data_IF_473117748983
#
_entry.id   IF_473117748983
#
_cell.length_a   1.000
_cell.length_b   1.000
_cell.length_c   1.000
_cell.angle_alpha   90.00
_cell.angle_beta   90.00
_cell.angle_gamma   90.00
#
_symmetry.space_group_name_H-M   'P 1'
#
loop_
_entity.id
_entity.type
_entity.pdbx_description
1 polymer ?
#
# COMPACT_ATOMS: atom_id res chain seq x y z
N UNK A 1 -20.49 -11.88 -6.45
CA UNK A 1 -20.70 -13.21 -7.71
C UNK A 1 -20.02 -13.04 -8.66
N UNK A 2 -19.41 -14.37 -8.40
CA UNK A 2 -18.49 -14.77 -9.77
C UNK A 2 -19.52 -14.61 -11.35
N UNK A 3 -18.31 -14.01 -12.03
CA UNK A 3 -19.36 -13.68 -13.80
C UNK A 3 -20.25 -14.91 -13.63
N UNK A 4 -21.15 -15.10 -13.81
CA UNK A 4 -22.02 -16.11 -14.50
C UNK A 4 -20.87 -17.03 -15.80
N UNK A 5 -20.92 -18.08 -15.38
CA UNK A 5 -20.75 -19.15 -16.65
C UNK A 5 -20.78 -18.63 -17.98
N UNK A 6 -20.70 -18.20 -18.42
CA UNK A 6 -21.14 -17.45 -20.09
C UNK A 6 -20.60 -18.36 -21.10
N UNK A 7 -21.18 -19.40 -21.82
CA UNK A 7 -20.89 -20.43 -21.98
C UNK A 7 -20.51 -21.37 -21.16
N UNK A 8 -21.12 -22.55 -20.98
CA UNK A 8 -20.67 -24.05 -20.63
C UNK A 8 -19.93 -24.41 -22.10
N UNK A 9 -18.37 -23.67 -22.41
CA UNK A 9 -17.77 -24.78 -23.15
C UNK A 9 -17.72 -25.70 -22.58
N UNK A 10 -18.50 -27.28 -23.71
CA UNK A 10 -18.33 -28.07 -23.23
C UNK A 10 -17.05 -29.15 -22.51
N UNK A 11 -16.62 -28.87 -21.11
CA UNK A 11 -15.82 -29.03 -20.06
C UNK A 11 -15.05 -30.35 -21.18
N UNK A 12 -14.20 -30.08 -21.70
CA UNK A 12 -13.11 -30.68 -22.40
C UNK A 12 -12.35 -31.68 -21.13
N UNK A 13 -12.40 -33.20 -20.92
CA UNK A 13 -11.94 -33.73 -19.94
C UNK A 13 -10.29 -33.53 -19.79
N UNK A 14 -9.59 -33.26 -18.54
CA UNK A 14 -8.40 -32.67 -18.90
C UNK A 14 -7.85 -33.74 -17.34
N UNK A 15 -7.29 -34.99 -18.35
CA UNK A 15 -6.78 -35.97 -17.96
C UNK A 15 -4.97 -35.57 -17.11
N UNK A 16 -4.83 -36.55 -15.94
CA UNK A 16 -3.74 -36.52 -15.03
C UNK A 16 -2.30 -36.54 -16.16
N UNK A 17 -1.14 -35.82 -16.63
CA UNK A 17 0.00 -35.56 -16.99
C UNK A 17 -0.64 -34.59 -18.41
N UNK A 18 -1.76 -34.32 -18.52
CA UNK A 18 -2.05 -33.77 -19.75
C UNK A 18 -1.07 -32.00 -19.45
N UNK A 19 -0.21 -31.81 -20.52
CA UNK A 19 0.26 -30.42 -20.38
C UNK A 19 -0.57 -29.39 -20.86
N UNK A 20 -0.71 -27.90 -19.42
CA UNK A 20 -1.58 -26.96 -19.92
C UNK A 20 -1.05 -25.77 -19.50
N UNK A 21 -1.55 -24.96 -19.97
CA UNK A 21 -1.29 -23.25 -19.30
C UNK A 21 -2.82 -22.98 -18.54
N UNK A 22 -2.50 -22.63 -17.63
CA UNK A 22 -3.20 -22.47 -16.13
C UNK A 22 -2.93 -21.12 -15.14
N UNK A 23 -4.04 -20.57 -15.05
CA UNK A 23 -3.95 -19.38 -14.01
C UNK A 23 -3.15 -19.66 -12.95
N UNK A 24 -1.88 -19.36 -12.92
CA UNK A 24 -0.88 -18.96 -11.27
C UNK A 24 -1.99 -18.53 -10.36
N UNK A 25 -1.89 -18.47 -9.04
CA UNK A 25 -1.94 -17.08 -8.31
C UNK A 25 -1.83 -17.64 -6.80
N UNK A 26 -0.56 -16.85 -6.48
CA UNK A 26 -0.32 -17.28 -5.03
C UNK A 26 -0.46 -17.54 -3.79
N UNK A 27 -1.79 -16.76 -3.62
CA UNK A 27 -3.01 -16.73 -2.87
C UNK A 27 -3.49 -18.07 -2.61
N UNK A 28 -3.63 -18.70 -3.55
CA UNK A 28 -3.89 -20.47 -3.87
C UNK A 28 -2.85 -21.74 -2.73
N UNK A 29 -1.91 -21.23 -2.68
CA UNK A 29 -0.51 -21.75 -2.14
C UNK A 29 -1.13 -22.52 -1.10
N UNK A 30 -1.53 -23.63 -0.53
CA UNK A 30 -2.35 -24.09 0.89
C UNK A 30 -1.63 -23.99 2.19
N UNK A 31 -0.18 -23.60 1.90
CA UNK A 31 0.92 -23.42 3.21
C UNK A 31 0.65 -21.67 3.19
N UNK A 32 0.03 -20.81 2.75
CA UNK A 32 -0.19 -19.37 2.54
C UNK A 32 1.27 -18.99 1.92
N UNK A 33 2.07 -19.31 1.19
CA UNK A 33 2.60 -18.95 0.95
C UNK A 33 2.88 -18.08 -0.41
N UNK A 34 3.63 -17.01 -0.74
CA UNK A 34 3.82 -16.11 -1.46
C UNK A 34 4.86 -16.29 -2.97
N UNK A 35 4.58 -16.90 -3.41
CA UNK A 35 5.65 -17.28 -4.35
C UNK A 35 5.67 -16.88 -5.69
N UNK A 36 6.80 -15.94 -5.90
CA UNK A 36 6.80 -15.47 -7.31
C UNK A 36 7.38 -16.51 -7.99
N UNK A 37 6.87 -16.62 -9.73
CA UNK A 37 7.83 -16.57 -10.51
C UNK A 37 9.09 -16.28 -11.25
N UNK A 38 10.08 -16.41 -10.91
CA UNK A 38 11.18 -15.59 -11.01
C UNK A 38 11.68 -15.53 -12.42
N UNK A 39 12.70 -14.76 -13.34
CA UNK A 39 13.45 -15.16 -14.04
C UNK A 39 14.64 -15.76 -13.96
N UNK A 40 15.74 -15.56 -12.82
CA UNK A 40 16.68 -16.14 -12.43
C UNK A 40 16.80 -16.25 -11.02
N UNK A 41 17.02 -17.42 -10.84
CA UNK A 41 17.33 -17.39 -8.90
C UNK A 41 18.42 -16.15 -9.07
N UNK A 42 17.97 -15.55 -7.41
CA UNK A 42 18.70 -14.60 -6.92
C UNK A 42 18.62 -14.72 -5.10
N UNK A 43 19.30 -14.85 -4.63
CA UNK A 43 19.79 -14.69 -2.91
C UNK A 43 19.47 -13.52 -3.02
N UNK A 44 19.35 -12.44 -3.63
CA UNK A 44 19.55 -10.99 -3.37
C UNK A 44 18.31 -10.70 -3.16
N UNK A 45 18.23 -9.54 -2.17
CA UNK A 45 16.79 -8.56 -2.61
C UNK A 45 17.28 -7.40 -3.63
N UNK A 46 16.13 -6.89 -4.04
CA UNK A 46 14.52 -7.49 -3.96
C UNK A 46 14.13 -8.31 -4.47
N UNK A 47 13.24 -9.74 -3.87
CA UNK A 47 12.80 -10.60 -4.89
C UNK A 47 11.45 -10.02 -5.80
N UNK A 48 11.79 -10.24 -6.76
CA UNK A 48 10.73 -9.83 -8.03
C UNK A 48 10.54 -10.81 -9.05
N UNK A 49 9.00 -11.00 -9.04
CA UNK A 49 8.50 -11.91 -10.19
C UNK A 49 7.04 -11.97 -10.51
N UNK A 50 6.71 -13.07 -10.81
CA UNK A 50 5.11 -12.96 -11.19
C UNK A 50 4.29 -13.71 -10.00
N UNK A 51 3.24 -13.31 -9.52
CA UNK A 51 2.71 -13.49 -8.28
C UNK A 51 0.91 -14.26 -8.44
N UNK A 52 0.98 -13.62 -9.96
CA UNK A 52 -0.53 -14.08 -10.61
C UNK A 52 -0.60 -13.72 -12.04
N UNK A 53 -1.24 -14.87 -12.64
CA UNK A 53 -0.93 -15.08 -14.00
C UNK A 53 -0.91 -16.22 -14.90
N UNK A 54 -0.73 -16.54 -16.15
CA UNK A 54 -0.91 -17.59 -17.10
C UNK A 54 0.49 -18.03 -17.03
N UNK A 55 0.99 -19.38 -16.46
CA UNK A 55 1.95 -20.38 -16.44
C UNK A 55 1.38 -21.41 -17.15
N UNK A 56 2.79 -21.95 -17.80
CA UNK A 56 2.90 -23.59 -18.08
C UNK A 56 2.98 -24.55 -16.83
N UNK A 57 1.99 -25.77 -17.04
CA UNK A 57 1.94 -26.78 -15.69
C UNK A 57 1.65 -27.71 -16.57
N UNK A 58 1.31 -28.76 -15.61
CA UNK A 58 1.14 -30.25 -15.79
C UNK A 58 -0.24 -30.47 -14.90
N UNK A 59 -1.36 -31.03 -15.48
CA UNK A 59 -2.44 -31.66 -14.12
C UNK A 59 -1.69 -32.73 -14.05
N UNK A 60 -1.89 -32.67 -12.38
CA UNK A 60 -1.86 -34.19 -11.55
C UNK A 60 -2.60 -34.77 -10.97
N UNK A 61 -3.94 -33.82 -11.11
CA UNK A 61 -5.50 -34.56 -10.60
C UNK A 61 -6.38 -33.63 -11.18
N UNK A 62 -7.54 -34.76 -11.97
CA UNK A 62 -8.81 -34.40 -12.30
C UNK A 62 -9.72 -33.32 -11.73
N UNK A 63 -10.69 -32.77 -12.06
CA UNK A 63 -11.33 -31.99 -11.37
C UNK A 63 -12.03 -32.62 -9.78
N UNK A 64 -11.89 -31.55 -8.60
CA UNK A 64 -12.76 -32.32 -7.34
C UNK A 64 -14.03 -31.99 -7.53
N UNK A 65 -14.98 -32.20 -6.39
CA UNK A 65 -15.72 -31.73 -6.02
C UNK A 65 -16.24 -30.16 -6.43
N UNK A 66 -15.42 -29.27 -5.74
CA UNK A 66 -15.40 -27.62 -6.17
C UNK A 66 -14.89 -27.47 -7.48
N UNK A 67 -14.80 -28.08 -8.63
CA UNK A 67 -14.65 -27.81 -9.53
C UNK A 67 -12.41 -27.17 -9.72
N UNK A 68 -11.89 -27.68 -8.75
CA UNK A 68 -10.80 -27.68 -8.71
C UNK A 68 -9.56 -28.65 -9.45
N UNK A 69 -8.86 -28.40 -10.40
CA UNK A 69 -7.74 -29.47 -10.91
C UNK A 69 -6.50 -28.81 -10.13
N UNK A 70 -5.73 -30.11 -9.93
CA UNK A 70 -4.59 -29.63 -9.18
C UNK A 70 -3.62 -29.67 -10.36
N UNK A 71 -2.83 -28.79 -10.55
CA UNK A 71 -1.83 -28.47 -11.27
C UNK A 71 -0.20 -28.27 -10.54
N UNK A 72 0.73 -28.86 -11.28
CA UNK A 72 2.05 -28.55 -11.07
C UNK A 72 2.46 -27.59 -12.37
N UNK A 73 2.82 -26.26 -11.48
CA UNK A 73 3.48 -25.36 -12.32
C UNK A 73 4.96 -25.72 -12.65
N UNK A 74 5.81 -25.31 -13.44
CA UNK A 74 7.33 -25.27 -13.32
C UNK A 74 7.96 -24.47 -13.06
N UNK A 75 8.75 -23.80 -12.72
CA UNK A 75 9.38 -22.55 -11.81
C UNK A 75 10.87 -22.38 -12.91
N UNK A 76 11.38 -20.95 -11.97
CA UNK A 76 11.98 -21.11 -10.76
C UNK A 76 11.05 -20.56 -10.31
N UNK A 77 10.13 -20.80 -8.85
CA UNK A 77 9.59 -20.01 -7.73
C UNK A 77 10.27 -19.47 -6.82
N UNK A 78 10.35 -18.16 -5.70
CA UNK A 78 10.59 -17.91 -4.73
C UNK A 78 10.00 -17.05 -3.68
N UNK A 79 10.26 -17.28 -2.62
CA UNK A 79 9.42 -16.88 -1.68
C UNK A 79 10.10 -16.60 -0.32
N UNK A 80 10.09 -15.18 0.07
CA UNK A 80 10.91 -14.32 0.89
C UNK A 80 11.39 -15.17 2.04
N UNK A 81 10.16 -16.26 2.91
CA UNK A 81 10.42 -16.62 3.93
C UNK A 81 10.18 -18.63 4.09
N UNK A 82 9.83 -18.60 2.67
CA UNK A 82 9.67 -20.21 2.08
C UNK A 82 11.20 -20.65 1.21
N UNK A 83 11.74 -19.80 0.87
CA UNK A 83 13.13 -19.60 0.30
C UNK A 83 12.88 -20.57 -1.16
N UNK A 84 13.29 -21.20 -1.75
CA UNK A 84 13.23 -21.64 -3.01
C UNK A 84 12.17 -22.88 -3.41
N UNK A 85 11.62 -22.89 -4.40
CA UNK A 85 10.95 -23.77 -4.95
C UNK A 85 10.98 -24.16 -6.90
N UNK A 86 11.26 -25.34 -7.27
CA UNK A 86 11.28 -26.10 -8.87
C UNK A 86 10.10 -25.90 -9.31
N UNK A 87 9.01 -26.31 -8.37
CA UNK A 87 7.51 -26.70 -8.86
C UNK A 87 7.09 -26.05 -7.92
N UNK A 88 5.69 -26.08 -7.64
CA UNK A 88 4.71 -25.58 -7.11
C UNK A 88 2.89 -26.39 -7.68
N UNK A 89 2.85 -27.12 -6.41
CA UNK A 89 1.32 -27.99 -6.61
C UNK A 89 0.43 -27.05 -6.36
N UNK A 90 -0.79 -26.49 -6.70
CA UNK A 90 -1.37 -25.49 -7.02
C UNK A 90 -3.08 -26.18 -7.49
N UNK A 91 -4.12 -26.06 -6.40
CA UNK A 91 -5.32 -26.32 -6.89
C UNK A 91 -5.55 -24.74 -7.40
N UNK A 92 -6.57 -25.37 -8.78
CA UNK A 92 -6.51 -23.78 -9.88
C UNK A 92 -8.03 -24.38 -10.09
N UNK A 93 -8.96 -23.68 -10.62
CA UNK A 93 -10.65 -23.35 -11.09
C UNK A 93 -10.23 -23.73 -12.41
N UNK A 94 -11.48 -25.26 -12.87
CA UNK A 94 -10.87 -25.70 -13.83
C UNK A 94 -11.48 -24.53 -15.07
N UNK A 95 -12.20 -23.41 -15.15
CA UNK A 95 -12.19 -22.20 -15.89
C UNK A 95 -10.96 -21.84 -16.09
N UNK A 96 -9.77 -21.75 -15.29
CA UNK A 96 -8.66 -21.04 -15.80
C UNK A 96 -7.80 -22.31 -15.88
N UNK A 97 -8.22 -23.09 -16.56
CA UNK A 97 -7.08 -24.15 -17.15
C UNK A 97 -7.30 -24.28 -18.62
N UNK A 98 -5.79 -24.24 -19.34
CA UNK A 98 -6.78 -24.35 -21.14
C UNK A 98 -4.89 -25.61 -21.49
N UNK A 99 -5.59 -26.19 -22.67
CA UNK A 99 -4.71 -26.96 -23.28
C UNK A 99 -3.79 -26.57 -23.60
N UNK A 100 -2.24 -26.79 -23.77
CA UNK A 100 -1.12 -26.23 -23.96
C UNK A 100 -0.94 -26.00 -25.70
N UNK A 101 -1.76 -27.30 -26.42
CA UNK A 101 -1.77 -27.31 -28.18
C UNK A 101 -2.22 -26.21 -28.49
N UNK A 102 -4.05 -25.92 -27.71
CA UNK A 102 -4.64 -24.87 -28.46
C UNK A 102 -3.75 -23.91 -28.22
N UNK A 103 -2.79 -23.37 -27.82
CA UNK A 103 -2.02 -21.81 -27.76
C UNK A 103 -1.35 -21.44 -28.45
N UNK A 104 -0.26 -23.04 -28.79
CA UNK A 104 0.89 -22.83 -29.42
C UNK A 104 0.51 -23.16 -30.99
N UNK A 105 -0.37 -23.36 -31.94
CA UNK A 105 -1.02 -23.36 -33.46
C UNK A 105 -1.83 -22.46 -33.78
N UNK A 106 -1.29 -21.29 -33.16
CA UNK A 106 -2.30 -19.86 -33.62
C UNK A 106 -0.81 -18.70 -34.10
N UNK A 107 0.54 -19.32 -33.99
CA UNK A 107 1.77 -18.29 -34.15
C UNK A 107 2.74 -18.49 -35.03
N UNK A 108 3.06 -19.99 -35.53
CA UNK A 108 3.61 -20.26 -35.80
C UNK A 108 3.69 -20.39 -37.71
N UNK A 109 2.17 -20.35 -37.86
CA UNK A 109 1.74 -20.05 -39.75
C UNK A 109 1.93 -18.75 -39.91
N UNK A 110 1.94 -17.61 -38.82
CA UNK A 110 2.55 -16.11 -39.25
C UNK A 110 3.14 -15.37 -39.79
N UNK A 111 4.54 -16.15 -39.55
CA UNK A 111 5.99 -15.93 -39.35
C UNK A 111 6.22 -15.52 -40.78
N UNK A 112 5.42 -15.58 -42.58
CA UNK A 112 6.01 -15.88 -43.22
C UNK A 112 5.20 -15.18 -44.78
N UNK A 113 3.69 -15.06 -44.14
CA UNK A 113 3.13 -14.01 -45.37
C UNK A 113 2.16 -12.82 -44.14
N UNK A 114 1.85 -11.57 -45.14
CA UNK A 114 1.25 -10.54 -44.64
C UNK A 114 1.13 -9.65 -43.62
N UNK A 115 1.59 -8.31 -44.30
CA UNK A 115 1.78 -7.08 -43.59
C UNK A 115 0.08 -6.48 -44.24
N UNK A 116 -0.90 -7.13 -44.15
CA UNK A 116 -2.08 -7.01 -44.37
C UNK A 116 -2.81 -6.86 -43.02
N UNK A 117 -3.87 -5.92 -42.82
CA UNK A 117 -4.49 -5.37 -41.69
C UNK A 117 -5.74 -5.99 -41.72
N UNK A 118 -5.73 -7.75 -41.23
CA UNK A 118 -6.58 -8.62 -41.01
C UNK A 118 -7.47 -8.32 -40.14
N UNK A 119 -8.51 -8.20 -40.34
CA UNK A 119 -9.63 -7.83 -39.12
C UNK A 119 -9.57 -8.95 -38.11
N UNK A 120 -9.96 -9.04 -36.82
CA UNK A 120 -9.39 -10.08 -35.94
C UNK A 120 -10.66 -11.23 -35.53
N UNK A 121 -10.96 -11.82 -36.37
CA UNK A 121 -11.80 -13.20 -36.34
C UNK A 121 -11.79 -13.39 -34.93
N UNK A 122 -12.70 -13.39 -34.14
CA UNK A 122 -12.64 -13.19 -32.80
C UNK A 122 -12.88 -15.08 -31.86
N UNK A 123 -12.33 -15.93 -32.79
CA UNK A 123 -12.15 -17.36 -32.05
C UNK A 123 -11.00 -18.19 -32.50
N UNK A 124 -9.83 -17.95 -32.31
CA UNK A 124 -8.67 -18.27 -32.06
C UNK A 124 -7.62 -16.91 -31.05
N UNK A 125 -7.99 -16.90 -29.90
CA UNK A 125 -7.58 -15.73 -29.00
C UNK A 125 -6.07 -15.83 -28.41
N UNK A 126 -5.05 -15.52 -29.35
CA UNK A 126 -3.32 -15.80 -28.45
C UNK A 126 -3.90 -15.00 -27.07
N UNK A 127 -2.73 -15.64 -26.38
CA UNK A 127 -2.77 -15.43 -24.67
C UNK A 127 -3.18 -13.99 -24.67
N UNK A 128 -4.70 -13.89 -24.36
CA UNK A 128 -4.95 -12.53 -24.34
C UNK A 128 -4.43 -11.89 -23.70
N UNK A 129 -4.19 -10.38 -24.15
CA UNK A 129 -3.43 -9.16 -23.45
C UNK A 129 -4.27 -8.75 -22.57
N UNK A 130 -3.20 -9.09 -21.19
CA UNK A 130 -4.03 -9.09 -19.73
C UNK A 130 -4.54 -7.72 -19.51
N UNK A 131 -6.28 -7.57 -19.14
CA UNK A 131 -6.92 -6.31 -18.81
C UNK A 131 -6.04 -5.51 -18.38
N UNK A 132 -5.46 -6.32 -17.18
CA UNK A 132 -4.63 -5.11 -16.15
C UNK A 132 -3.63 -6.25 -15.47
N UNK A 133 -2.33 -5.07 -15.09
CA UNK A 133 -1.16 -5.65 -14.56
C UNK A 133 -0.81 -4.75 -13.87
N UNK A 134 -0.60 -5.06 -12.72
CA UNK A 134 0.10 -4.52 -10.75
C UNK A 134 0.91 -5.17 -10.82
N UNK A 135 2.06 -4.02 -10.47
CA UNK A 135 3.02 -4.18 -9.80
C UNK A 135 2.94 -3.81 -8.93
N UNK A 136 3.09 -4.82 -7.91
CA UNK A 136 2.94 -4.55 -5.87
C UNK A 136 4.02 -4.78 -5.02
N UNK A 137 4.40 -3.84 -4.78
CA UNK A 137 5.56 -3.54 -3.79
C UNK A 137 5.10 -3.47 -2.83
N UNK A 138 6.32 -4.58 -1.66
CA UNK A 138 5.58 -4.80 -0.60
C UNK A 138 6.85 -5.63 0.90
N UNK A 139 6.76 -5.53 1.51
CA UNK A 139 7.98 -5.87 2.66
C UNK A 139 7.69 -6.89 2.63
N UNK A 140 8.95 -7.65 2.57
CA UNK A 140 9.61 -9.04 2.24
C UNK A 140 8.93 -10.12 3.85
N UNK A 141 8.54 -9.57 4.73
CA UNK A 141 8.31 -10.38 6.02
C UNK A 141 7.05 -9.77 6.02
N UNK A 142 5.71 -10.56 5.32
CA UNK A 142 4.79 -10.53 5.21
C UNK A 142 3.88 -11.16 5.94
N UNK A 143 4.48 -12.08 7.11
CA UNK A 143 4.09 -12.41 8.29
C UNK A 143 4.41 -12.02 9.64
N UNK A 144 5.16 -10.88 9.55
CA UNK A 144 5.64 -10.02 10.64
C UNK A 144 4.54 -9.78 11.99
N UNK A 145 3.15 -9.02 11.28
CA UNK A 145 2.03 -8.77 11.90
C UNK A 145 1.32 -10.22 11.76
N UNK A 146 0.27 -10.26 12.82
CA UNK A 146 -0.87 -11.05 13.01
C UNK A 146 -1.99 -10.09 12.85
N UNK A 147 -1.80 -9.30 13.37
CA UNK A 147 -3.73 -8.13 13.98
C UNK A 147 -3.52 -7.73 12.67
N UNK A 148 -4.81 -8.00 12.11
CA UNK A 148 -5.60 -7.60 11.46
C UNK A 148 -5.83 -6.12 11.43
N UNK A 149 -5.15 -5.55 10.25
CA UNK A 149 -5.62 -3.71 9.98
C UNK A 149 -5.30 -3.09 8.82
N UNK A 150 -6.54 -2.79 8.22
CA UNK A 150 -6.68 -1.79 6.93
C UNK A 150 -5.25 -0.79 6.74
N UNK A 151 -4.79 -0.42 7.82
CA UNK A 151 -3.26 0.13 7.31
C UNK A 151 -2.09 -0.60 7.62
N UNK A 152 -1.82 -2.31 8.01
CA UNK A 152 -0.88 -3.25 8.45
C UNK A 152 -0.37 -3.36 6.93
N UNK A 153 0.89 -2.43 6.37
CA UNK A 153 1.28 -3.27 5.17
C UNK A 153 2.34 -4.50 5.49
N UNK A 154 2.84 -4.84 6.88
CA UNK A 154 3.38 -5.92 7.74
C UNK A 154 2.21 -7.35 7.58
N UNK A 155 1.13 -6.92 6.98
CA UNK A 155 0.40 -8.36 7.47
C UNK A 155 -0.46 -8.51 5.85
N UNK A 156 -1.26 -9.54 5.70
CA UNK A 156 -1.45 -10.62 3.96
C UNK A 156 -2.72 -9.78 4.35
N UNK A 157 -3.88 -9.35 4.61
CA UNK A 157 -5.04 -9.81 5.26
C UNK A 157 -5.47 -8.59 4.02
N UNK A 158 -5.11 -7.23 4.69
CA UNK A 158 -5.90 -6.10 3.06
C UNK A 158 -5.57 -6.86 1.81
N UNK A 159 -4.03 -6.76 1.60
CA UNK A 159 -3.78 -7.61 0.48
C UNK A 159 -4.58 -8.78 -0.45
N UNK A 160 -4.96 -9.59 0.69
CA UNK A 160 -5.98 -10.80 0.50
C UNK A 160 -7.21 -10.11 -0.10
N UNK A 161 -7.89 -9.39 1.02
CA UNK A 161 -9.18 -8.63 0.80
C UNK A 161 -9.27 -7.87 -0.60
N UNK A 162 -8.05 -6.85 -1.10
CA UNK A 162 -8.16 -6.53 -2.62
C UNK A 162 -7.98 -7.38 -3.82
N UNK A 163 -7.61 -8.65 -3.28
CA UNK A 163 -7.22 -9.32 -4.20
C UNK A 163 -8.10 -10.57 -4.26
N UNK A 164 -8.82 -11.37 -3.80
CA UNK A 164 -9.53 -12.24 -3.22
C UNK A 164 -11.04 -12.30 -2.53
N UNK A 165 -11.36 -10.61 -2.10
CA UNK A 165 -12.43 -10.19 -1.20
C UNK A 165 -13.39 -10.32 -2.59
N UNK A 166 -14.79 -9.92 -1.87
CA UNK A 166 -15.79 -10.50 -2.65
C UNK A 166 -15.78 -9.61 -4.11
N UNK A 167 -15.18 -8.21 -3.44
CA UNK A 167 -15.13 -7.36 -4.95
C UNK A 167 -13.65 -6.62 -5.57
N UNK A 168 -12.69 -7.96 -4.98
CA UNK A 168 -11.68 -8.26 -5.27
C UNK A 168 -11.23 -7.98 -6.64
N UNK A 169 -10.12 -7.78 -6.91
CA UNK A 169 -9.46 -8.13 -8.34
C UNK A 169 -9.12 -9.91 -9.03
N UNK A 170 -9.42 -11.01 -8.41
CA UNK A 170 -9.17 -12.19 -8.82
C UNK A 170 -11.39 -12.48 -8.65
N UNK A 171 -12.10 -12.30 -8.28
CA UNK A 171 -13.41 -12.60 -8.18
C UNK A 171 -13.58 -11.77 -9.52
N UNK A 172 -13.19 -10.93 -10.04
CA UNK A 172 -13.76 -9.70 -11.11
C UNK A 172 -13.24 -9.91 -12.11
N UNK A 173 -11.92 -10.45 -12.52
CA UNK A 173 -10.71 -10.64 -13.32
C UNK A 173 -9.97 -11.82 -13.56
N UNK A 174 -10.22 -12.82 -12.97
CA UNK A 174 -9.80 -14.10 -13.09
C UNK A 174 -9.45 -14.64 -14.62
N UNK A 175 -7.93 -14.50 -14.70
CA UNK A 175 -7.42 -14.78 -16.38
C UNK A 175 -7.52 -13.87 -17.31
N UNK A 176 -7.86 -12.73 -16.79
CA UNK A 176 -7.53 -11.09 -17.29
C UNK A 176 -6.64 -9.89 -16.75
N UNK A 177 -6.36 -10.43 -15.47
CA UNK A 177 -5.22 -9.94 -14.90
C UNK A 177 -3.96 -10.49 -14.73
N UNK A 178 -2.61 -9.58 -14.60
CA UNK A 178 -1.37 -10.54 -13.71
C UNK A 178 -0.61 -9.55 -12.61
N UNK A 179 -0.34 -10.36 -12.35
CA UNK A 179 -0.11 -9.24 -10.95
C UNK A 179 1.68 -9.63 -10.88
N UNK A 180 2.88 -8.59 -10.84
CA UNK A 180 3.93 -8.79 -10.25
C UNK A 180 4.34 -8.57 -8.54
N UNK A 181 4.63 -9.07 -8.25
CA UNK A 181 5.50 -8.86 -6.98
C UNK A 181 6.85 -8.37 -6.56
N UNK A 182 7.11 -7.54 -5.90
CA UNK A 182 8.28 -7.62 -5.45
C UNK A 182 8.88 -7.06 -3.82
N UNK A 183 9.51 -7.88 -3.39
CA UNK A 183 9.54 -7.76 -1.87
C UNK A 183 10.88 -7.11 -1.53
N UNK A 184 10.58 -6.50 -0.74
CA UNK A 184 11.69 -5.42 -0.22
C UNK A 184 12.17 -5.62 1.07
N UNK A 185 13.17 -5.49 1.32
CA UNK A 185 13.49 -5.91 3.00
C UNK A 185 14.32 -4.20 3.31
N UNK A 186 14.72 -3.32 2.88
CA UNK A 186 15.11 -2.18 2.88
C UNK A 186 15.29 -0.90 1.76
N UNK A 187 15.49 -0.23 1.96
CA UNK A 187 15.50 1.36 1.31
C UNK A 187 15.95 1.03 -0.19
N UNK A 188 17.30 0.26 0.26
CA UNK A 188 18.16 0.28 -0.58
C UNK A 188 17.72 -0.81 -1.86
N UNK A 189 17.22 -1.63 -1.63
CA UNK A 189 16.34 -2.61 -2.53
C UNK A 189 15.22 -1.20 -3.46
N UNK A 190 14.53 -0.18 -2.89
CA UNK A 190 14.26 0.44 -3.77
C UNK A 190 14.88 1.35 -5.01
N UNK A 191 16.41 1.51 -4.81
CA UNK A 191 17.03 2.36 -5.65
C UNK A 191 17.26 0.75 -6.86
N UNK A 192 17.51 -0.02 -6.27
CA UNK A 192 18.11 -1.58 -7.19
C UNK A 192 16.79 -1.41 -8.69
N UNK A 193 15.81 -1.45 -7.99
CA UNK A 193 14.59 -1.51 -9.02
C UNK A 193 14.38 -0.47 -9.81
N UNK A 194 14.86 -1.24 -11.17
CA UNK A 194 14.31 -0.60 -12.66
C UNK A 194 12.83 -0.27 -13.13
N UNK A 195 12.24 1.07 -13.40
CA UNK A 195 11.09 1.10 -14.03
C UNK A 195 11.07 0.57 -15.46
N UNK A 196 12.32 0.80 -16.52
CA UNK A 196 12.14 0.30 -17.58
C UNK A 196 12.07 -1.63 -17.88
N UNK A 197 12.67 -2.43 -16.58
CA UNK A 197 12.33 -3.73 -16.34
C UNK A 197 10.85 -3.74 -16.05
N UNK A 198 9.95 -2.55 -15.08
CA UNK A 198 8.65 -2.78 -14.53
C UNK A 198 8.02 -2.51 -15.73
N UNK A 199 8.07 -1.47 -16.63
CA UNK A 199 7.48 -1.00 -17.91
C UNK A 199 7.63 -2.52 -19.11
N UNK A 200 8.63 -2.88 -18.74
CA UNK A 200 8.44 -4.29 -19.83
C UNK A 200 7.90 -5.21 -19.13
N UNK A 201 7.89 -5.41 -18.48
CA UNK A 201 6.87 -6.82 -17.92
C UNK A 201 5.79 -7.29 -17.76
N UNK A 202 5.35 -5.31 -17.52
CA UNK A 202 4.05 -5.22 -17.20
C UNK A 202 3.23 -5.17 -18.86
N UNK A 203 2.87 -6.48 -19.06
CA UNK A 203 1.80 -6.75 -20.41
C UNK A 203 0.78 -6.06 -20.87
N UNK A 204 -0.14 -5.95 -19.47
CA UNK A 204 -2.13 -5.05 -19.71
C UNK A 204 -2.17 -3.88 -20.25
N UNK A 205 -3.54 -4.16 -20.36
CA UNK A 205 -3.99 -2.88 -21.37
C UNK A 205 -3.76 -1.27 -20.16
N UNK A 206 -4.19 -2.24 -18.84
CA UNK A 206 -3.95 -0.96 -17.91
C UNK A 206 -3.00 -1.60 -17.13
N UNK A 207 -1.96 -0.52 -17.06
CA UNK A 207 -0.63 -0.47 -15.88
C UNK A 207 -1.07 0.38 -14.44
N UNK A 208 -0.53 -0.61 -13.32
CA UNK A 208 -0.66 0.10 -12.23
C UNK A 208 0.36 -0.39 -10.80
N UNK A 209 1.10 0.84 -10.39
CA UNK A 209 2.11 0.36 -9.61
C UNK A 209 1.67 0.43 -7.70
N UNK A 210 0.96 -0.59 -7.28
CA UNK A 210 0.45 -0.54 -5.91
C UNK A 210 1.94 -0.32 -4.42
N UNK A 211 2.04 0.64 -3.79
CA UNK A 211 2.75 0.41 -3.01
C UNK A 211 2.43 0.46 -1.19
N UNK A 212 2.84 -0.84 -0.98
CA UNK A 212 2.90 -1.12 0.23
C UNK A 212 3.85 -1.29 1.30
N UNK A 213 4.35 -0.08 1.27
CA UNK A 213 5.51 0.09 2.52
C UNK A 213 4.80 1.88 3.24
N UNK A 214 6.09 1.80 4.12
CA UNK A 214 5.52 2.74 4.90
C UNK A 214 6.84 3.91 4.56
N UNK A 215 6.62 5.23 4.19
CA UNK A 215 7.54 5.86 3.77
C UNK A 215 7.83 6.71 5.37
N UNK A 216 9.10 6.86 6.18
CA UNK A 216 9.55 7.12 7.68
C UNK A 216 10.98 8.18 7.06
N UNK A 217 11.32 9.05 7.26
CA UNK A 217 11.68 10.32 7.41
C UNK A 217 13.26 10.13 8.19
N UNK A 218 13.13 8.86 9.39
CA UNK A 218 14.42 8.49 9.90
C UNK A 218 15.44 7.82 8.67
N UNK A 219 16.82 7.85 8.98
CA UNK A 219 18.18 7.04 8.76
C UNK A 219 17.74 5.59 8.93
N UNK A 220 16.98 5.58 10.03
CA UNK A 220 17.26 4.08 10.65
C UNK A 220 15.65 3.33 10.06
N UNK A 221 14.72 4.06 9.29
CA UNK A 221 13.36 3.83 9.11
C UNK A 221 13.47 2.04 8.53
N UNK A 222 14.45 1.32 8.34
CA UNK A 222 14.67 0.05 7.90
C UNK A 222 14.85 -1.15 8.81
N UNK A 223 14.58 -0.42 10.26
CA UNK A 223 14.87 -1.31 11.30
C UNK A 223 13.07 -1.63 11.65
N UNK A 224 12.28 -0.93 11.30
CA UNK A 224 10.94 -1.54 11.36
C UNK A 224 10.43 -2.00 10.59
N UNK A 225 9.66 -3.33 10.44
CA UNK A 225 8.94 -3.81 9.41
C UNK A 225 8.31 -3.13 9.01
N UNK A 226 8.58 -3.02 7.74
CA UNK A 226 7.45 -2.04 6.69
C UNK A 226 8.09 -0.72 6.46
N UNK A 227 8.90 -0.33 6.99
CA UNK A 227 9.33 0.89 7.06
C UNK A 227 10.32 1.32 5.96
N UNK A 228 10.69 1.98 4.91
CA UNK A 228 11.07 2.72 4.51
C UNK A 228 12.07 4.37 4.30
N UNK A 229 12.63 4.59 3.78
CA UNK A 229 13.08 6.01 4.23
C UNK A 229 12.41 6.40 2.60
N UNK A 230 11.74 7.53 3.04
CA UNK A 230 10.98 8.19 2.63
C UNK A 230 11.38 8.42 0.92
N UNK A 231 12.74 9.31 1.35
CA UNK A 231 13.60 9.71 0.19
C UNK A 231 13.24 8.82 -1.09
N UNK A 232 14.17 7.44 -0.47
CA UNK A 232 13.82 6.65 -1.95
C UNK A 232 12.52 5.79 -2.19
N UNK A 233 11.52 5.81 -1.07
CA UNK A 233 10.37 5.86 -1.74
C UNK A 233 9.67 6.51 -2.54
N UNK A 234 9.66 7.93 -2.19
CA UNK A 234 9.33 8.82 -3.40
C UNK A 234 9.61 9.31 -4.55
N UNK A 235 11.30 8.72 -4.71
CA UNK A 235 11.60 9.13 -5.55
C UNK A 235 11.72 7.31 -6.66
N UNK A 236 11.49 6.40 -6.29
CA UNK A 236 10.75 5.07 -6.97
C UNK A 236 9.38 5.31 -7.34
N UNK A 237 8.90 5.88 -6.61
CA UNK A 237 7.24 6.40 -6.83
C UNK A 237 7.13 7.28 -8.24
N UNK A 238 7.77 8.56 -8.43
CA UNK A 238 8.25 9.42 -9.45
C UNK A 238 9.03 8.96 -10.31
N UNK A 239 9.93 8.00 -10.13
CA UNK A 239 11.00 7.23 -11.59
C UNK A 239 9.34 6.33 -12.06
N UNK A 240 8.60 5.52 -11.37
CA UNK A 240 7.62 4.54 -12.09
C UNK A 240 6.59 5.50 -12.67
N UNK A 241 6.47 6.64 -12.12
CA UNK A 241 5.13 7.63 -12.87
C UNK A 241 5.63 7.97 -14.55
N UNK A 242 7.23 8.52 -14.54
CA UNK A 242 7.80 9.18 -15.32
C UNK A 242 7.82 8.36 -16.77
N UNK A 243 7.77 6.83 -16.65
CA UNK A 243 7.64 5.71 -17.44
C UNK A 243 6.41 5.28 -18.15
N UNK A 244 5.29 6.00 -17.34
CA UNK A 244 4.13 6.22 -17.64
C UNK A 244 3.20 5.03 -16.62
N UNK A 245 3.87 4.29 -15.83
CA UNK A 245 3.34 3.29 -14.76
C UNK A 245 2.51 4.34 -14.13
N UNK A 246 1.19 4.62 -13.39
CA UNK A 246 0.43 5.20 -12.69
C UNK A 246 0.78 4.63 -11.12
N UNK A 247 0.67 5.23 -10.17
CA UNK A 247 0.24 5.15 -8.72
C UNK A 247 -1.26 5.09 -8.92
N UNK A 248 -1.53 3.54 -8.58
CA UNK A 248 -2.66 3.09 -8.03
C UNK A 248 -3.04 2.87 -6.38
N UNK A 249 -2.16 3.05 -5.85
CA UNK A 249 -1.84 2.51 -4.25
C UNK A 249 -1.01 3.20 -3.83
N UNK A 250 -0.95 4.09 -2.46
CA UNK A 250 -2.33 4.49 -1.73
C UNK A 250 -2.58 5.64 -2.88
N UNK A 251 -1.85 6.55 -3.35
CA UNK A 251 -2.11 7.67 -4.35
C UNK A 251 -0.25 8.03 -5.03
N UNK A 252 -0.43 9.19 -6.04
CA UNK A 252 0.15 9.86 -7.20
C UNK A 252 1.38 10.19 -5.89
N UNK A 253 2.59 10.21 -6.25
CA UNK A 253 3.47 10.70 -5.40
C UNK A 253 3.20 11.96 -4.57
N UNK A 254 3.24 13.28 -5.51
CA UNK A 254 2.90 14.37 -4.86
C UNK A 254 1.35 14.27 -4.01
N UNK A 255 0.18 13.46 -4.18
CA UNK A 255 -0.56 13.62 -3.00
C UNK A 255 0.02 12.76 -1.92
N UNK A 256 0.09 11.89 -2.23
CA UNK A 256 0.77 10.71 -1.33
C UNK A 256 1.67 11.40 -0.46
N UNK A 257 2.63 12.76 -0.23
CA UNK A 257 3.68 12.89 -0.22
C UNK A 257 2.76 14.25 0.84
N UNK A 258 2.03 14.72 0.38
CA UNK A 258 1.22 15.73 1.36
C UNK A 258 0.55 14.96 1.93
N UNK A 259 -0.41 14.31 2.02
CA UNK A 259 -1.22 13.14 2.85
C UNK A 259 -0.30 12.55 4.16
N UNK A 260 0.65 11.59 3.74
CA UNK A 260 1.75 10.77 4.48
C UNK A 260 2.25 11.95 5.50
N UNK A 261 2.76 13.18 4.72
CA UNK A 261 3.75 14.42 5.15
C UNK A 261 2.57 14.85 6.27
N UNK A 262 1.83 15.08 6.48
CA UNK A 262 0.79 15.45 7.03
C UNK A 262 0.59 17.33 6.96
N UNK A 263 1.03 17.21 5.20
CA UNK A 263 1.02 18.76 5.21
C UNK A 263 -0.13 19.33 4.57
N UNK A 264 -1.45 18.90 4.89
CA UNK A 264 -2.71 19.57 4.72
C UNK A 264 -3.32 19.78 5.22
N UNK A 265 -2.95 19.29 6.95
CA UNK A 265 -3.27 19.86 7.82
C UNK A 265 -3.40 20.89 8.73
N UNK A 266 -2.08 21.90 8.27
CA UNK A 266 -2.37 23.32 8.44
C UNK A 266 -2.75 24.10 7.52
N UNK A 267 -2.67 23.61 6.18
CA UNK A 267 -3.64 24.44 5.32
C UNK A 267 -4.99 24.29 5.44
N UNK A 268 -5.77 22.82 5.94
CA UNK A 268 -7.28 22.82 6.23
C UNK A 268 -7.79 23.79 7.07
N UNK A 269 -6.63 23.74 8.21
CA UNK A 269 -6.70 24.49 9.52
C UNK A 269 -7.03 26.26 9.45
N UNK A 270 -7.01 26.78 8.13
CA UNK A 270 -7.16 28.16 8.09
C UNK A 270 -8.78 28.35 7.35
N UNK A 271 -9.33 27.22 7.00
CA UNK A 271 -10.87 27.13 6.93
C UNK A 271 -11.76 26.34 8.29
N UNK A 272 -12.56 27.18 8.53
CA UNK A 272 -13.34 26.58 10.06
C UNK A 272 -14.31 25.47 9.50
N UNK A 273 -14.71 25.65 8.23
CA UNK A 273 -15.65 24.43 7.86
C UNK A 273 -15.45 23.38 7.31
N UNK A 274 -13.84 23.39 7.65
CA UNK A 274 -13.38 21.81 7.62
C UNK A 274 -13.30 21.10 8.46
N UNK A 275 -13.35 21.56 10.28
CA UNK A 275 -13.51 21.58 11.05
C UNK A 275 -12.11 20.45 11.82
N UNK A 276 -10.65 20.94 10.92
CA UNK A 276 -9.44 20.96 11.17
C UNK A 276 -8.88 21.63 12.19
N UNK A 277 -8.73 20.92 13.79
CA UNK A 277 -8.24 22.04 14.53
C UNK A 277 -6.91 22.50 13.95
N UNK A 278 -7.09 24.32 15.09
CA UNK A 278 -5.88 25.17 14.70
C UNK A 278 -4.61 24.48 14.64
N UNK A 279 -4.09 24.19 13.88
CA UNK A 279 -2.73 23.46 13.48
C UNK A 279 -1.66 24.67 12.63
N UNK A 280 -0.24 24.42 13.35
CA UNK A 280 1.08 24.84 12.12
C UNK A 280 2.32 24.03 12.16
N UNK A 281 2.77 24.85 11.33
CA UNK A 281 3.77 23.85 10.77
C UNK A 281 4.66 24.37 11.16
N UNK A 282 5.58 23.87 11.87
CA UNK A 282 7.32 24.05 12.52
C UNK A 282 8.43 23.81 11.64
N UNK A 283 9.45 24.56 11.10
CA UNK A 283 10.32 23.62 10.56
C UNK A 283 11.17 23.38 11.25
N UNK A 284 12.26 22.59 10.43
CA UNK A 284 12.68 21.77 11.02
C UNK A 284 14.40 22.38 11.31
N UNK A 285 14.65 23.42 10.46
CA UNK A 285 15.60 24.56 10.65
C UNK A 285 15.21 25.67 11.65
N UNK A 286 14.48 25.84 11.73
CA UNK A 286 14.12 26.92 12.95
C UNK A 286 14.19 26.03 14.21
N UNK A 287 13.83 25.07 14.45
CA UNK A 287 14.21 24.13 15.55
C UNK A 287 15.79 23.76 15.96
N UNK A 288 16.57 23.42 14.61
CA UNK A 288 17.80 23.38 15.09
C UNK A 288 18.85 24.52 15.38
N UNK A 289 18.40 25.89 14.90
CA UNK A 289 18.50 26.89 14.93
C UNK A 289 18.29 27.51 16.30
N UNK A 290 17.09 27.33 17.15
CA UNK A 290 16.69 28.07 18.27
C UNK A 290 15.30 27.13 18.33
N UNK A 291 15.04 25.91 19.20
CA UNK A 291 13.61 25.31 19.83
C UNK A 291 12.87 26.17 20.44
N UNK A 292 13.64 27.27 21.16
CA UNK A 292 12.69 27.80 22.49
C UNK A 292 11.93 29.15 21.33
N UNK A 293 12.46 30.01 20.08
CA UNK A 293 12.15 30.53 19.61
C UNK A 293 11.05 30.00 18.59
N UNK A 294 11.41 28.83 17.82
CA UNK A 294 10.62 28.17 17.37
C UNK A 294 9.48 27.60 18.16
N UNK A 295 9.39 26.79 18.94
CA UNK A 295 8.29 26.76 19.89
C UNK A 295 7.32 27.77 20.33
N UNK A 296 7.77 29.28 20.58
CA UNK A 296 7.39 30.47 20.62
C UNK A 296 6.36 30.86 19.46
N UNK A 297 7.09 30.78 18.42
CA UNK A 297 6.39 31.42 17.36
C UNK A 297 5.16 30.75 16.99
N UNK A 298 5.43 29.33 16.91
CA UNK A 298 4.41 27.96 16.85
C UNK A 298 3.02 28.58 17.67
N UNK A 299 3.41 28.64 18.92
CA UNK A 299 2.03 29.08 19.88
C UNK A 299 2.09 30.54 19.87
N UNK A 300 2.40 31.49 19.17
CA UNK A 300 2.00 32.56 18.65
C UNK A 300 1.15 32.41 17.19
N UNK A 301 1.09 31.51 16.18
CA UNK A 301 0.25 31.45 15.47
C UNK A 301 -0.55 30.27 15.45
N UNK A 302 -0.18 29.57 16.59
CA UNK A 302 -1.58 28.87 16.92
C UNK A 302 -3.07 29.75 17.75
N UNK A 303 -2.29 30.28 18.59
CA UNK A 303 -2.87 31.78 18.87
C UNK A 303 -3.85 32.36 18.03
N UNK A 304 -2.90 32.68 17.44
CA UNK A 304 -3.34 33.33 16.19
C UNK A 304 -4.92 33.14 15.37
N UNK A 305 -4.42 32.11 14.48
CA UNK A 305 -5.32 31.01 13.65
C UNK A 305 -6.57 30.99 14.85
N UNK A 306 -6.53 30.86 16.19
CA UNK A 306 -7.55 30.60 17.27
C UNK A 306 -8.69 31.56 17.15
N UNK A 307 -8.02 32.64 17.11
CA UNK A 307 -8.61 34.49 17.26
C UNK A 307 -9.09 34.47 15.90
N UNK A 308 -8.35 34.81 14.89
CA UNK A 308 -8.77 35.52 13.39
C UNK A 308 -9.79 34.21 12.56
N UNK A 309 -9.04 32.90 12.79
CA UNK A 309 -9.82 32.16 12.08
C UNK A 309 -10.89 31.22 12.55
N UNK A 310 -10.70 31.04 13.96
CA UNK A 310 -11.55 30.16 14.82
C UNK A 310 -12.96 30.61 15.48
N UNK A 311 -12.58 32.21 15.79
CA UNK A 311 -13.28 33.07 16.43
C UNK A 311 -13.57 32.84 17.82
N UNK A 312 -12.10 32.32 18.48
CA UNK A 312 -11.91 31.86 20.36
C UNK A 312 -11.77 33.36 20.94
N UNK A 313 -12.92 34.00 21.23
CA UNK A 313 -12.94 35.38 22.09
C UNK A 313 -12.48 34.78 23.61
N UNK A 314 -10.93 34.96 23.67
CA UNK A 314 -10.09 34.46 24.91
C UNK A 314 -11.01 35.12 26.37
N UNK A 315 -11.00 34.23 27.22
CA UNK A 315 -11.44 34.69 28.93
C UNK A 315 -9.69 36.14 28.48
N UNK A 316 -9.35 36.40 29.76
CA UNK A 316 -8.49 37.66 29.94
C UNK A 316 -7.43 36.86 30.35
N UNK A 317 -7.14 35.41 30.78
CA UNK A 317 -6.13 34.68 31.01
C UNK A 317 -5.86 33.86 30.06
N UNK A 318 -6.90 33.42 28.13
CA UNK A 318 -6.10 32.65 28.08
C UNK A 318 -5.33 32.75 26.97
N UNK A 319 -4.58 34.08 26.57
CA UNK A 319 -2.82 33.89 25.82
C UNK A 319 -1.79 33.63 26.70
N UNK A 320 -2.02 33.39 28.12
CA UNK A 320 -0.68 32.97 28.81
C UNK A 320 -0.02 31.72 27.83
N UNK A 321 1.15 32.09 27.14
CA UNK A 321 1.55 31.01 26.60
C UNK A 321 2.30 29.99 26.87
N UNK A 322 2.04 30.04 28.53
CA UNK A 322 2.87 29.15 29.28
C UNK A 322 1.51 27.84 30.12
N UNK A 323 0.06 27.97 29.38
CA UNK A 323 -0.88 27.30 29.72
C UNK A 323 -1.39 26.59 28.17
N UNK A 324 -1.27 26.96 27.27
CA UNK A 324 -1.15 26.13 25.99
C UNK A 324 -1.16 24.88 25.83
N UNK A 325 -1.93 23.99 25.45
CA UNK A 325 -1.83 22.54 25.62
C UNK A 325 -1.88 22.39 24.21
N UNK A 326 -1.14 21.00 23.67
CA UNK A 326 -1.37 20.49 22.29
C UNK A 326 -0.73 18.99 21.73
N UNK A 327 -0.14 19.03 20.67
CA UNK A 327 0.40 17.21 20.27
C UNK A 327 1.04 18.38 19.41
N UNK A 328 2.25 17.78 19.29
CA UNK A 328 3.38 17.80 18.31
C UNK A 328 3.19 16.19 17.67
N UNK A 329 3.48 16.36 15.98
CA UNK A 329 3.33 15.48 15.23
C UNK A 329 4.41 15.08 14.31
N UNK A 330 5.09 14.22 13.99
CA UNK A 330 5.90 14.39 12.73
C UNK A 330 5.53 13.35 11.82
N UNK A 331 5.71 14.62 10.02
CA UNK A 331 5.34 13.76 9.02
C UNK A 331 5.97 12.68 8.99
N UNK A 332 5.54 11.75 8.08
CA UNK A 332 5.67 10.66 7.85
C UNK A 332 5.92 9.18 8.83
N UNK A 333 5.35 9.50 9.89
CA UNK A 333 5.52 8.79 10.88
C UNK A 333 3.89 8.14 11.09
N UNK A 334 4.31 6.92 11.63
CA UNK A 334 2.97 6.03 11.25
C UNK A 334 2.08 4.95 12.70
N UNK A 335 1.35 4.82 12.65
CA UNK A 335 0.82 3.87 14.07
C UNK A 335 0.87 4.76 14.86
N UNK A 336 0.71 5.86 14.82
CA UNK A 336 0.58 6.78 16.24
C UNK A 336 2.10 7.45 17.20
N UNK A 337 3.29 6.55 16.35
CA UNK A 337 4.84 6.92 16.63
C UNK A 337 4.10 8.57 16.63
N UNK A 338 5.74 8.97 17.58
CA UNK A 338 6.30 10.14 17.03
C UNK A 338 5.12 11.26 17.57
N UNK A 339 3.83 11.13 18.23
CA UNK A 339 2.77 12.08 18.69
C UNK A 339 3.08 12.22 20.30
N UNK A 340 3.39 13.55 20.56
CA UNK A 340 3.75 13.71 21.66
C UNK A 340 3.16 14.95 22.31
N UNK A 341 2.35 15.12 23.08
CA UNK A 341 1.76 16.08 24.14
C UNK A 341 2.65 17.17 24.61
N UNK A 342 2.35 18.16 24.60
CA UNK A 342 2.96 19.48 25.03
C UNK A 342 2.51 20.41 26.06
N UNK A 343 2.67 20.93 26.93
CA UNK A 343 2.19 22.00 27.79
C UNK A 343 2.94 23.39 28.30
N UNK A 344 2.65 24.58 27.14
CA UNK A 344 3.65 25.66 27.21
C UNK A 344 4.76 26.11 26.26
N UNK A 345 5.61 26.55 25.80
CA UNK A 345 6.32 27.15 24.78
C UNK A 345 7.58 26.21 25.62
N UNK A 346 7.99 26.17 27.09
CA UNK A 346 9.26 25.50 27.18
C UNK A 346 9.07 23.96 26.87
N UNK A 347 8.19 23.27 27.12
CA UNK A 347 7.92 21.94 26.66
C UNK A 347 7.83 21.80 25.02
N UNK A 348 7.20 22.44 24.36
CA UNK A 348 7.21 22.56 23.01
C UNK A 348 8.38 22.36 22.41
N UNK A 349 9.48 23.53 23.21
CA UNK A 349 10.81 23.12 22.60
C UNK A 349 11.27 22.19 22.42
N UNK A 350 11.18 21.42 24.07
CA UNK A 350 11.66 20.14 24.38
C UNK A 350 11.47 18.94 22.97
N UNK A 351 9.93 19.10 22.93
CA UNK A 351 9.16 18.25 22.55
C UNK A 351 9.72 18.23 20.86
N UNK A 352 10.35 19.47 20.44
CA UNK A 352 10.50 20.05 19.26
C UNK A 352 11.71 19.36 18.67
N UNK A 353 12.84 19.82 19.92
CA UNK A 353 14.43 19.52 20.03
C UNK A 353 13.86 17.85 20.03
N UNK A 354 13.07 16.88 20.38
CA UNK A 354 12.95 15.45 20.47
C UNK A 354 12.66 15.00 19.17
N UNK A 355 11.65 15.60 18.18
CA UNK A 355 11.53 14.57 17.34
C UNK A 355 12.58 15.38 15.98
N UNK A 356 12.88 16.75 16.24
CA UNK A 356 13.91 16.51 15.29
C UNK A 356 15.12 15.52 15.42
N UNK A 357 15.56 15.81 16.55
CA UNK A 357 17.14 14.42 17.15
C UNK A 357 16.74 13.20 16.52
N UNK A 358 15.99 12.82 16.02
CA UNK A 358 15.71 11.38 14.95
C UNK A 358 16.40 11.00 14.14
N UNK A 359 17.56 11.61 13.79
CA UNK A 359 18.29 11.79 12.45
C UNK A 359 17.41 11.87 11.41
N UNK A 360 16.23 12.93 11.61
CA UNK A 360 15.12 12.92 10.87
C UNK A 360 16.00 13.73 9.41
N UNK A 361 15.82 13.31 7.61
CA UNK A 361 16.58 14.57 6.92
C UNK A 361 15.25 15.58 6.52
N UNK A 362 14.28 15.17 7.00
CA UNK A 362 12.89 15.98 6.92
C UNK A 362 13.04 17.81 7.60
N UNK A 363 12.43 18.43 6.54
CA UNK A 363 12.06 19.94 6.66
C UNK A 363 11.35 20.44 8.05
N UNK A 364 10.44 19.54 8.16
CA UNK A 364 8.86 19.71 8.87
C UNK A 364 8.33 19.22 10.08
N UNK A 365 8.06 19.40 11.09
CA UNK A 365 7.33 18.97 12.04
C UNK A 365 6.00 19.48 12.17
N UNK A 366 5.36 19.26 12.58
CA UNK A 366 3.22 19.48 13.00
C UNK A 366 2.91 19.80 14.12
N UNK A 367 2.59 20.92 14.85
CA UNK A 367 2.12 21.23 16.29
C UNK A 367 0.76 21.66 16.04
N UNK A 368 -0.36 21.46 16.30
CA UNK A 368 -1.66 21.31 16.37
C UNK A 368 -2.10 21.41 18.31
N UNK A 369 -2.84 22.70 18.39
CA UNK A 369 -3.14 23.09 19.53
C UNK A 369 -4.83 21.93 19.78
N UNK A 370 -4.55 21.22 21.02
CA UNK A 370 -6.05 20.45 21.84
C UNK A 370 -6.67 21.52 21.64
N UNK A 371 -7.55 22.12 20.99
CA UNK A 371 -9.22 22.62 21.03
C UNK A 371 -9.62 21.40 21.41
N UNK A 372 -10.32 21.38 22.79
CA UNK A 372 -11.39 20.47 23.46
C UNK A 372 -12.24 20.09 22.44
N UNK A 373 -12.12 19.10 21.70
CA UNK A 373 -13.14 18.10 21.13
C UNK A 373 -13.31 17.27 21.93
N UNK A 374 -12.89 17.25 23.48
CA UNK A 374 -13.56 16.01 24.50
C UNK A 374 -14.21 16.44 25.06
N UNK A 375 -14.95 17.48 25.15
CA UNK A 375 -16.32 17.89 26.14
C UNK A 375 -17.27 17.39 25.70
N UNK A 376 -17.40 16.60 24.75
CA UNK A 376 -18.32 15.77 24.31
C UNK A 376 -18.52 13.98 24.75
N UNK A 377 -17.40 14.22 25.34
CA UNK A 377 -17.35 12.39 25.65
C UNK A 377 -16.69 12.41 27.35
N UNK A 378 -16.57 13.26 27.92
CA UNK A 378 -16.15 13.00 29.40
C UNK A 378 -17.36 12.99 30.26
N UNK A 379 -19.10 13.52 29.15
CA UNK A 379 -19.87 13.58 30.24
C UNK A 379 -21.02 12.12 29.74
N UNK A 380 -20.40 11.02 29.32
CA UNK A 380 -20.43 9.65 29.33
C UNK A 380 -19.72 8.36 29.29
N UNK A 381 -18.30 9.19 30.17
CA UNK A 381 -17.64 8.02 30.99
C UNK A 381 -17.19 6.97 31.63
N UNK A 382 -18.85 7.21 32.61
CA UNK A 382 -19.07 6.64 33.96
C UNK A 382 -19.48 5.15 33.55
N UNK A 383 -19.30 4.70 32.52
CA UNK A 383 -19.20 3.39 32.14
C UNK A 383 -18.22 2.91 31.41
N UNK A 384 -17.38 2.66 32.28
CA UNK A 384 -16.06 1.38 31.88
C UNK A 384 -15.19 1.76 30.75
N UNK A 385 -14.05 2.85 31.19
CA UNK A 385 -12.66 2.53 30.56
C UNK A 385 -11.71 2.69 31.77
N UNK A 386 -11.22 2.08 32.10
CA UNK A 386 -10.41 2.34 33.20
C UNK A 386 -8.87 3.27 32.54
N UNK A 387 -8.44 4.38 33.09
CA UNK A 387 -7.09 5.24 32.76
C UNK A 387 -6.67 4.76 33.62
N UNK A 388 -6.03 4.08 34.04
CA UNK A 388 -4.67 3.88 35.07
C UNK A 388 -3.40 3.21 33.96
N UNK A 389 -2.35 4.49 34.13
CA UNK A 389 -1.14 3.52 33.12
C UNK A 389 -0.92 3.97 31.99
N UNK A 390 -0.28 4.74 30.90
CA UNK A 390 0.20 4.82 29.77
C UNK A 390 0.27 3.32 29.20
N UNK A 391 -0.76 3.00 28.89
CA UNK A 391 -0.70 1.90 27.53
C UNK A 391 -1.30 2.65 26.31
N UNK A 392 -1.22 3.02 25.36
CA UNK A 392 -1.52 3.11 23.68
C UNK A 392 -2.48 2.05 23.52
N UNK A 393 -3.80 1.96 23.73
CA UNK A 393 -4.60 0.47 23.15
C UNK A 393 -5.14 1.42 21.90
N UNK A 394 -5.26 0.47 20.95
CA UNK A 394 -5.17 0.65 19.45
C UNK A 394 -6.00 0.67 18.72
N UNK A 395 -7.15 1.79 19.12
CA UNK A 395 -8.62 1.61 18.28
C UNK A 395 -8.90 3.28 18.18
N UNK A 396 -8.06 4.50 18.23
CA UNK A 396 -8.71 5.46 17.32
C UNK A 396 -8.66 6.61 15.92
N UNK A 397 -7.74 5.37 15.76
CA UNK A 397 -8.00 5.35 13.63
C UNK A 397 -9.06 5.64 12.74
N UNK A 398 -10.36 4.71 13.35
CA UNK A 398 -11.56 4.64 12.63
C UNK A 398 -12.10 6.16 11.71
N UNK A 399 -11.81 6.84 12.49
CA UNK A 399 -12.30 8.33 12.22
C UNK A 399 -11.76 9.10 10.81
N UNK A 400 -10.99 8.49 10.51
CA UNK A 400 -10.24 9.42 9.44
C UNK A 400 -10.21 8.61 8.28
N UNK A 401 -10.41 7.38 8.15
CA UNK A 401 -11.08 6.48 6.83
C UNK A 401 -12.46 6.83 6.29
N UNK A 402 -13.43 7.05 7.23
CA UNK A 402 -14.56 7.33 6.38
C UNK A 402 -14.29 9.00 5.76
N UNK A 403 -13.73 9.59 5.79
CA UNK A 403 -13.83 11.14 5.32
C UNK A 403 -13.25 10.88 3.90
N UNK A 404 -12.35 9.80 3.58
CA UNK A 404 -11.40 9.57 1.98
C UNK A 404 -12.35 8.61 1.61
N UNK A 405 -13.32 8.01 1.76
CA UNK A 405 -13.91 7.03 1.19
C UNK A 405 -15.35 7.59 0.50
N UNK A 406 -15.87 8.69 1.14
CA UNK A 406 -16.67 10.00 0.73
C UNK A 406 -16.38 10.89 -0.69
N UNK A 407 -15.20 10.88 -0.40
CA UNK A 407 -14.08 11.78 -1.60
C UNK A 407 -14.39 11.36 -3.09
N UNK A 408 -13.98 9.67 -3.05
CA UNK A 408 -13.83 9.07 -4.00
C UNK A 408 -15.58 8.54 -5.30
N UNK A 409 -16.90 8.95 -4.88
CA UNK A 409 -17.95 9.59 -5.25
C UNK A 409 -18.68 10.55 -5.13
N UNK A 410 -18.51 11.49 -5.83
CA UNK A 410 -19.03 12.38 -6.53
C UNK A 410 -18.85 12.47 -8.36
N UNK A 411 -20.01 12.87 -8.62
CA UNK A 411 -20.05 12.67 -9.96
C UNK A 411 -18.83 13.41 -11.16
#
# INVERSE_FOLDING_TARGET
MLPEPGCRTGAQELDAGLPVIAFYHANLHPRGSRFVHVCTRSGRSPIAGLSSGWLRGEILQKADRSDHVLVRFAGPFQDPLAGFAETLDIPVPHALVRRADSVLGADEDRAVHDRCPKVWTRNSRPCQQPLLSVLLLRWWDYRANSTWSDFAVTNDGMLRDLMDGECGVFPSLAGEFELYTVFVQRSADLETLSENWAQAVLAGINQVVWYFLWPCPRSDADQVAGCVREHSFFQLQQRMERVGLRSGWPHPSMLYCQLAGKLWIPQMSLNRDYRVPPTVRVHHADVRRDPLAAAQHAIDDLLWLRREVWGDTPAENAFNTSTVRGVAKLGFSWQGDDVIPFAGVENLGRVLCRLAGQNNEQLTCVAACLCIMYKYYEDNLHRTYKIQGWRVSDQSSHAFLSFLACAAHAP
#
